data_IF_564547015126
#
_entry.id   IF_564547015126
#
_cell.length_a   1.000
_cell.length_b   1.000
_cell.length_c   1.000
_cell.angle_alpha   90.00
_cell.angle_beta   90.00
_cell.angle_gamma   90.00
#
_symmetry.space_group_name_H-M   'P 1'
#
loop_
_entity.id
_entity.type
_entity.pdbx_description
1 polymer ?
#
# COMPACT_ATOMS: atom_id res chain seq x y z
N UNK A 1 -20.98 -2.56 2.00
CA UNK A 1 -20.67 -3.55 2.81
C UNK A 1 -19.17 -3.36 3.13
N UNK A 2 -18.38 -3.34 4.20
CA UNK A 2 -16.94 -2.61 4.54
C UNK A 2 -15.86 -4.48 4.08
N UNK A 3 -15.04 -3.71 3.00
CA UNK A 3 -14.47 -5.26 2.80
C UNK A 3 -13.00 -4.68 3.12
N UNK A 4 -11.67 -5.36 3.63
CA UNK A 4 -10.92 -5.60 4.52
C UNK A 4 -9.99 -6.14 3.17
N UNK A 5 -8.86 -4.89 2.43
CA UNK A 5 -7.98 -5.48 1.60
C UNK A 5 -6.83 -5.59 1.88
N UNK A 6 -6.00 -6.21 2.23
CA UNK A 6 -4.18 -6.23 2.58
C UNK A 6 -3.88 -6.59 1.12
N UNK A 7 -2.73 -5.55 1.52
CA UNK A 7 -1.77 -5.31 -0.34
C UNK A 7 -0.44 -5.91 0.43
N UNK A 8 0.07 -6.80 0.18
CA UNK A 8 1.92 -7.19 0.06
C UNK A 8 2.49 -6.25 -0.79
N UNK A 9 3.61 -5.49 -0.39
CA UNK A 9 4.84 -4.77 -0.83
C UNK A 9 6.15 -4.98 -0.59
N UNK A 10 7.18 -4.97 -1.79
CA UNK A 10 8.27 -4.86 -1.09
C UNK A 10 9.06 -4.33 -1.42
N UNK A 11 9.87 -3.26 -0.92
CA UNK A 11 10.41 -1.91 -1.07
C UNK A 11 11.84 -2.22 -1.43
N UNK A 12 12.56 -1.22 -2.42
CA UNK A 12 14.08 -1.00 -2.38
C UNK A 12 14.68 0.44 -2.19
N UNK A 13 15.88 0.28 -1.93
CA UNK A 13 16.48 1.25 -1.92
C UNK A 13 17.34 1.75 -2.93
N UNK A 14 16.78 2.90 -3.75
CA UNK A 14 17.68 3.26 -4.59
C UNK A 14 18.88 4.03 -4.46
N UNK A 15 19.36 3.87 -3.39
CA UNK A 15 21.24 4.27 -3.55
C UNK A 15 21.15 5.81 -2.83
N UNK A 16 19.83 6.48 -3.11
CA UNK A 16 20.27 8.34 -3.10
C UNK A 16 19.20 8.60 -2.06
N UNK A 17 18.56 7.68 -1.15
CA UNK A 17 18.10 8.02 -0.07
C UNK A 17 18.03 8.76 0.65
N UNK A 18 17.51 9.82 0.70
CA UNK A 18 17.76 11.20 1.83
C UNK A 18 16.82 10.95 2.86
N UNK A 19 15.79 10.26 2.72
CA UNK A 19 14.72 9.97 4.03
C UNK A 19 14.74 8.61 4.29
N UNK A 20 13.94 8.80 5.66
CA UNK A 20 13.85 6.94 5.93
C UNK A 20 12.71 6.52 5.41
N UNK A 21 12.81 5.02 5.38
CA UNK A 21 11.64 4.41 5.12
C UNK A 21 10.21 4.65 5.47
N UNK A 22 10.04 5.21 7.01
CA UNK A 22 9.12 5.90 7.82
C UNK A 22 8.42 7.03 7.33
N UNK A 23 9.29 7.84 6.30
CA UNK A 23 8.47 9.43 5.79
C UNK A 23 8.57 8.99 4.53
N UNK A 24 8.77 7.77 3.90
CA UNK A 24 7.91 7.03 2.82
C UNK A 24 6.96 6.59 3.07
N UNK A 25 6.28 5.64 3.94
CA UNK A 25 5.52 4.84 4.12
C UNK A 25 4.58 5.99 5.05
N UNK A 26 4.79 7.15 5.85
CA UNK A 26 3.72 8.31 6.38
C UNK A 26 3.08 8.96 4.87
N UNK A 27 3.80 9.46 3.82
CA UNK A 27 3.59 10.02 2.64
C UNK A 27 2.35 9.08 2.08
N UNK A 28 2.72 7.77 1.87
CA UNK A 28 1.57 7.01 1.24
C UNK A 28 0.72 6.76 1.55
N UNK A 29 0.48 6.87 3.42
CA UNK A 29 -0.55 6.73 4.03
C UNK A 29 -1.17 8.48 4.06
N UNK A 30 -0.44 9.38 3.89
CA UNK A 30 -0.70 10.46 3.58
C UNK A 30 -2.00 10.74 2.36
N UNK A 31 -1.21 10.07 1.60
CA UNK A 31 -1.91 10.24 -0.12
C UNK A 31 -3.08 9.18 -0.17
N UNK A 32 -3.06 8.23 0.07
CA UNK A 32 -4.70 7.44 0.82
C UNK A 32 -5.60 7.99 1.50
N UNK A 33 -4.92 8.63 2.30
CA UNK A 33 -6.06 9.31 3.17
C UNK A 33 -6.82 10.99 2.73
N UNK A 34 -5.66 11.55 1.73
CA UNK A 34 -6.53 12.21 0.74
C UNK A 34 -7.52 11.33 -0.21
N UNK A 35 -7.03 10.59 -0.71
CA UNK A 35 -8.09 9.90 -1.37
C UNK A 35 -9.59 9.84 -1.15
N UNK A 36 -9.45 9.42 0.51
CA UNK A 36 -10.80 9.34 1.48
C UNK A 36 -10.17 7.64 1.98
N UNK A 37 -9.30 6.89 1.50
CA UNK A 37 -9.22 5.44 1.55
C UNK A 37 -8.53 5.51 3.47
N UNK A 38 -9.27 4.61 4.07
CA UNK A 38 -9.18 4.65 5.26
C UNK A 38 -7.70 3.60 5.01
N UNK A 39 -6.64 3.40 5.41
CA UNK A 39 -5.55 2.82 5.33
C UNK A 39 -4.80 2.57 7.11
N UNK A 40 -4.21 1.54 6.80
CA UNK A 40 -3.15 1.27 8.09
C UNK A 40 -1.72 0.33 7.28
N UNK A 41 -0.94 0.26 8.00
CA UNK A 41 0.33 -0.70 7.24
C UNK A 41 1.03 -1.44 8.89
N UNK A 42 1.90 -2.25 8.81
CA UNK A 42 2.84 -3.57 8.88
C UNK A 42 3.68 -3.44 8.58
N UNK A 43 4.92 -3.17 8.71
CA UNK A 43 6.14 -2.71 8.04
C UNK A 43 7.23 -4.15 8.82
N UNK A 44 8.31 -4.59 8.08
CA UNK A 44 9.15 -5.22 8.45
C UNK A 44 10.19 -5.26 7.45
N UNK A 45 11.32 -3.65 8.39
CA UNK A 45 11.94 -3.46 7.90
C UNK A 45 13.41 -3.49 7.57
N UNK A 46 13.51 -4.97 8.35
CA UNK A 46 14.49 -5.87 8.05
C UNK A 46 14.73 -6.24 6.97
N UNK A 47 13.45 -6.82 5.83
CA UNK A 47 12.99 -7.42 5.19
C UNK A 47 12.32 -6.65 3.95
N UNK A 48 12.72 -5.42 4.10
CA UNK A 48 11.70 -4.22 3.21
C UNK A 48 10.56 -4.74 2.84
N UNK A 49 9.90 -5.10 3.62
CA UNK A 49 8.42 -5.85 3.49
C UNK A 49 7.19 -4.86 3.93
N UNK A 50 6.04 -4.40 3.12
CA UNK A 50 5.08 -3.63 3.98
C UNK A 50 3.82 -4.47 3.83
N UNK A 51 2.94 -4.71 4.40
CA UNK A 51 1.43 -5.04 4.67
C UNK A 51 0.55 -3.64 4.62
N UNK A 52 -0.14 -3.59 3.50
CA UNK A 52 -1.07 -2.49 4.27
C UNK A 52 -2.76 -3.01 3.75
N UNK A 53 -3.38 -2.27 5.01
CA UNK A 53 -4.53 -2.80 5.13
C UNK A 53 -5.39 -1.58 4.96
N UNK A 54 -5.95 -1.60 3.65
CA UNK A 54 -7.38 -0.57 3.34
C UNK A 54 -9.17 -1.37 3.60
N UNK A 55 -9.48 -0.12 3.86
CA UNK A 55 -11.00 -0.54 4.17
C UNK A 55 -11.57 -0.15 2.98
N UNK A 56 -12.47 -0.65 2.71
CA UNK A 56 -13.43 -0.65 1.02
C UNK A 56 -14.96 -0.73 1.21
N UNK A 57 -15.46 0.69 1.14
CA UNK A 57 -17.05 0.65 0.95
C UNK A 57 -17.84 -0.12 -0.18
N UNK A 58 -16.97 -0.40 -1.16
CA UNK A 58 -17.65 -1.02 -2.77
C UNK A 58 -18.51 -2.20 -2.24
N UNK A 59 -19.87 -2.07 -2.99
CA UNK A 59 -20.99 -3.02 -3.20
C UNK A 59 -20.62 -3.81 -3.65
N UNK A 60 -19.66 -4.66 -3.73
CA UNK A 60 -18.71 -5.98 -3.89
C UNK A 60 -17.37 -6.15 -3.99
N UNK A 61 -17.17 -7.59 -4.07
CA UNK A 61 -15.77 -7.98 -3.45
C UNK A 61 -14.81 -7.46 -4.83
N UNK A 62 -15.09 -7.92 -5.78
CA UNK A 62 -14.28 -7.24 -6.95
C UNK A 62 -13.68 -5.96 -7.30
N UNK A 63 -15.12 -5.17 -7.26
CA UNK A 63 -14.76 -4.11 -6.88
C UNK A 63 -14.49 -3.10 -5.82
N UNK A 64 -13.98 -3.89 -4.71
CA UNK A 64 -13.08 -3.29 -3.61
C UNK A 64 -11.68 -3.78 -4.26
N UNK A 65 -11.84 -5.21 -4.39
CA UNK A 65 -9.85 -4.88 -4.77
C UNK A 65 -9.70 -3.79 -6.15
N UNK A 66 -10.47 -4.03 -6.73
CA UNK A 66 -9.64 -3.02 -7.93
C UNK A 66 -9.96 -1.68 -7.46
N UNK A 67 -11.13 -0.77 -6.91
CA UNK A 67 -10.88 0.15 -6.05
C UNK A 67 -9.16 0.50 -5.12
N UNK A 68 -8.99 -0.58 -3.97
CA UNK A 68 -7.94 -0.80 -3.47
C UNK A 68 -6.86 -0.49 -4.24
N UNK A 69 -6.76 -1.67 -4.88
CA UNK A 69 -5.40 -1.35 -6.14
C UNK A 69 -5.09 -0.19 -6.67
N UNK A 70 -5.89 0.47 -7.23
CA UNK A 70 -5.91 1.31 -8.26
C UNK A 70 -5.92 2.34 -6.71
N UNK A 71 -6.57 2.74 -5.71
CA UNK A 71 -5.85 3.56 -5.02
C UNK A 71 -4.43 3.99 -4.56
N UNK A 72 -4.15 2.67 -4.05
CA UNK A 72 -2.61 2.26 -3.57
C UNK A 72 -1.67 2.34 -5.02
N UNK A 73 -2.34 2.50 -5.83
CA UNK A 73 -1.27 2.74 -7.06
C UNK A 73 -1.02 4.52 -7.55
N UNK A 74 -2.16 4.74 -7.20
CA UNK A 74 -1.99 6.37 -7.19
C UNK A 74 -1.28 6.68 -6.06
N UNK A 75 -1.71 6.66 -4.69
CA UNK A 75 -0.74 7.01 -3.67
C UNK A 75 0.68 6.87 -3.98
N UNK A 76 1.21 5.49 -4.61
CA UNK A 76 2.81 5.34 -4.59
C UNK A 76 3.23 6.02 -5.88
N UNK A 77 2.68 6.58 -6.89
CA UNK A 77 2.80 7.22 -7.71
C UNK A 77 3.14 8.74 -7.70
N UNK A 78 2.41 9.14 -6.90
CA UNK A 78 2.23 10.62 -6.34
C UNK A 78 3.22 10.58 -5.36
N UNK A 79 3.47 9.88 -4.26
CA UNK A 79 4.99 9.94 -3.57
C UNK A 79 5.88 9.50 -4.18
N UNK A 80 6.18 9.06 -5.37
CA UNK A 80 6.83 8.40 -5.99
C UNK A 80 8.24 7.98 -5.82
N UNK A 81 9.87 8.46 -6.30
CA UNK A 81 10.59 8.30 -5.52
C UNK A 81 11.16 9.13 -4.29
N UNK A 82 10.17 9.79 -3.47
CA UNK A 82 9.86 10.23 -2.19
C UNK A 82 11.17 9.53 -1.20
N UNK A 83 12.29 10.66 -1.32
CA UNK A 83 13.18 10.16 -0.27
C UNK A 83 14.28 8.66 -0.56
N UNK A 84 13.98 7.84 -1.96
CA UNK A 84 15.00 7.20 -2.49
C UNK A 84 14.37 5.89 -2.23
N UNK A 85 13.60 5.96 -1.59
CA UNK A 85 12.52 4.39 -1.84
C UNK A 85 11.53 4.11 -2.76
N UNK A 86 11.28 3.16 -3.36
CA UNK A 86 10.84 2.33 -4.30
C UNK A 86 10.21 1.15 -4.29
N UNK A 87 9.17 1.05 -5.06
CA UNK A 87 8.79 0.01 -4.94
C UNK A 87 9.65 -1.08 -5.72
N UNK A 88 9.61 -2.26 -5.39
CA UNK A 88 11.17 -2.98 -6.10
C UNK A 88 10.46 -3.68 -7.69
N UNK A 89 11.08 -3.07 -8.55
CA UNK A 89 10.31 -3.45 -9.97
C UNK A 89 10.70 -5.49 -10.08
N UNK A 90 10.01 -5.89 -10.52
CA UNK A 90 9.98 -7.28 -10.80
C UNK A 90 10.22 -8.97 -9.69
N UNK A 91 9.84 -8.02 -8.67
CA UNK A 91 9.52 -9.22 -7.36
C UNK A 91 8.55 -9.70 -7.33
N UNK A 92 7.43 -10.54 -6.94
CA UNK A 92 6.21 -11.23 -7.17
C UNK A 92 5.33 -10.50 -5.83
N UNK A 93 5.72 -8.86 -6.06
CA UNK A 93 4.77 -7.72 -4.70
C UNK A 93 3.05 -7.35 -5.08
N UNK A 94 2.24 -8.64 -5.57
CA UNK A 94 1.17 -8.50 -5.74
C UNK A 94 0.44 -10.21 -5.58
N UNK A 95 -0.47 -10.39 -4.37
CA UNK A 95 -0.78 -9.78 -3.38
C UNK A 95 -1.74 -11.07 -2.92
N UNK A 96 -1.12 -11.47 -1.72
CA UNK A 96 -2.19 -12.11 -0.53
C UNK A 96 -3.25 -11.95 -0.33
N UNK A 97 -4.53 -11.38 -1.14
CA UNK A 97 -5.63 -10.87 -0.48
C UNK A 97 -6.18 -11.91 0.36
N UNK A 98 -5.73 -11.93 1.78
CA UNK A 98 -6.73 -12.66 2.99
C UNK A 98 -7.92 -11.20 2.79
N UNK A 99 -9.16 -12.51 2.89
CA UNK A 99 -10.13 -11.59 2.84
C UNK A 99 -10.94 -12.07 4.28
N UNK A 100 -11.24 -11.15 5.34
CA UNK A 100 -12.19 -11.43 7.07
C UNK A 100 -13.73 -11.36 5.97
N UNK A 101 -14.40 -12.46 5.92
CA UNK A 101 -15.93 -12.36 5.78
C UNK A 101 -15.78 -13.01 6.96
N UNK A 102 -17.33 -12.36 8.00
CA UNK A 102 -17.92 -12.73 9.04
C UNK A 102 -19.05 -13.47 8.23
N UNK A 103 -19.44 -14.81 7.96
CA UNK A 103 -20.16 -15.09 7.82
C UNK A 103 -21.87 -14.67 8.63
#
# INVERSE_FOLDING_TARGET
>A
MNHVIHIEQHLAEDGHAAGSVDQFLDRVLDELYDQGVEADYQATVSALEVVWTLNSNAGDRLAALIDACTCMRVALNAVGRSGGWMVRDGGDGIVEVKMSGER
#
